data_IF_195716528591
#
_entry.id   IF_195716528591
#
_cell.length_a   1.000
_cell.length_b   1.000
_cell.length_c   1.000
_cell.angle_alpha   90.00
_cell.angle_beta   90.00
_cell.angle_gamma   90.00
#
_symmetry.space_group_name_H-M   'P 1'
#
loop_
_entity.id
_entity.type
_entity.pdbx_description
1 polymer ?
#
# COMPACT_ATOMS: atom_id res chain seq x y z
N UNK A 1 35.67 -18.47 40.66
CA UNK A 1 34.67 -16.82 40.07
C UNK A 1 34.09 -17.14 38.42
N UNK A 2 33.34 -17.72 38.10
CA UNK A 2 33.09 -17.86 36.83
C UNK A 2 31.67 -17.24 36.62
N UNK A 3 31.95 -16.14 35.59
CA UNK A 3 31.17 -15.23 34.36
C UNK A 3 30.19 -15.89 33.73
N UNK A 4 28.72 -15.87 34.07
CA UNK A 4 28.08 -17.10 32.88
C UNK A 4 27.77 -15.97 31.64
N UNK A 5 28.19 -15.75 30.72
CA UNK A 5 27.84 -14.46 30.06
C UNK A 5 26.21 -14.98 29.15
N UNK A 6 25.43 -14.28 29.43
CA UNK A 6 23.97 -14.37 29.07
C UNK A 6 24.06 -13.82 27.53
N UNK A 7 24.30 -14.83 26.51
CA UNK A 7 23.79 -14.34 25.33
C UNK A 7 22.18 -14.02 24.89
N UNK A 8 21.74 -12.54 24.34
CA UNK A 8 20.26 -12.20 24.31
C UNK A 8 20.62 -12.47 22.85
N UNK A 9 19.95 -13.70 22.49
CA UNK A 9 19.20 -14.38 21.30
C UNK A 9 18.02 -12.97 20.90
N UNK A 10 18.55 -11.83 20.11
CA UNK A 10 17.38 -11.49 19.49
C UNK A 10 16.57 -12.45 18.31
N UNK A 11 15.35 -12.54 19.09
CA UNK A 11 14.15 -12.69 17.93
C UNK A 11 14.14 -12.40 16.64
N UNK A 12 14.88 -12.42 15.69
CA UNK A 12 14.30 -11.37 14.77
C UNK A 12 12.59 -12.30 14.49
N UNK A 13 11.54 -11.51 14.26
CA UNK A 13 10.76 -12.06 14.02
C UNK A 13 10.47 -12.88 12.62
N UNK A 14 10.35 -13.57 12.69
CA UNK A 14 10.36 -14.41 11.41
C UNK A 14 9.41 -13.86 10.06
N UNK A 15 9.77 -12.99 8.90
CA UNK A 15 8.85 -12.68 7.94
C UNK A 15 8.71 -13.70 7.30
N UNK A 16 7.24 -14.14 6.33
CA UNK A 16 7.13 -14.98 5.48
C UNK A 16 7.87 -15.14 4.13
N UNK A 17 8.38 -14.03 3.90
CA UNK A 17 9.62 -13.66 2.71
C UNK A 17 10.49 -12.82 3.23
N UNK A 18 11.62 -12.73 2.06
CA UNK A 18 12.68 -11.84 1.98
C UNK A 18 12.23 -11.08 1.36
N UNK A 19 13.23 -9.85 1.28
CA UNK A 19 13.38 -8.82 0.10
C UNK A 19 13.38 -8.94 -1.22
N UNK A 20 13.05 -9.19 -2.71
CA UNK A 20 13.18 -9.40 -3.49
C UNK A 20 14.64 -8.93 -3.62
N UNK A 21 15.31 -7.46 -3.59
CA UNK A 21 16.27 -6.56 -3.73
C UNK A 21 16.81 -6.27 -2.47
N UNK A 22 18.38 -5.93 -2.88
CA UNK A 22 19.04 -6.02 -2.46
C UNK A 22 18.96 -4.59 -1.18
N UNK A 23 18.95 -3.13 -2.01
CA UNK A 23 18.58 -2.30 -1.74
C UNK A 23 17.37 -1.78 -1.72
N UNK A 24 16.53 -1.28 -0.80
CA UNK A 24 15.19 -0.14 -0.87
C UNK A 24 15.17 0.92 -1.40
N UNK A 25 14.44 1.44 -2.29
CA UNK A 25 14.17 2.80 -2.92
C UNK A 25 12.62 2.33 -3.23
N UNK A 26 11.84 3.09 -2.16
CA UNK A 26 10.26 2.57 -2.87
C UNK A 26 9.87 3.93 -3.27
N UNK A 27 8.88 3.74 -4.43
CA UNK A 27 8.50 5.14 -5.54
C UNK A 27 7.08 5.43 -5.12
N UNK A 28 6.28 3.68 -4.82
CA UNK A 28 4.90 3.58 -5.01
C UNK A 28 4.46 2.26 -3.96
N UNK A 29 3.76 2.36 -2.90
CA UNK A 29 3.32 1.33 -2.15
C UNK A 29 2.10 1.05 -1.94
N UNK A 30 1.72 -0.08 -1.13
CA UNK A 30 0.19 -0.71 -1.21
C UNK A 30 -0.79 0.52 -1.18
N UNK A 31 -1.79 0.33 -1.42
CA UNK A 31 -2.52 1.33 -1.67
C UNK A 31 -2.62 2.85 -2.11
N UNK A 32 -1.30 3.10 -2.48
CA UNK A 32 -1.25 4.31 -2.83
C UNK A 32 -2.28 4.60 -4.18
N UNK A 33 -2.18 6.10 -4.47
CA UNK A 33 -3.31 6.36 -5.56
C UNK A 33 -1.89 6.14 -7.02
N UNK A 34 -2.84 5.51 -7.87
CA UNK A 34 -2.40 5.51 -9.31
C UNK A 34 -3.99 6.49 -10.19
N UNK A 35 -2.99 6.32 -11.31
CA UNK A 35 -3.97 7.44 -12.44
C UNK A 35 -5.36 7.06 -12.34
N UNK A 36 -6.04 5.32 -12.40
CA UNK A 36 -6.93 4.88 -12.69
C UNK A 36 -7.87 3.87 -11.51
N UNK A 37 -6.32 3.76 -10.43
CA UNK A 37 -6.41 2.92 -9.88
C UNK A 37 -5.64 2.67 -8.34
N UNK A 38 -5.17 2.10 -7.58
CA UNK A 38 -4.25 2.16 -6.38
C UNK A 38 -3.66 0.76 -6.57
N UNK A 39 -2.31 0.92 -6.14
CA UNK A 39 -0.85 -0.12 -5.68
C UNK A 39 -1.65 -1.14 -5.36
N UNK A 40 -1.13 -2.27 -5.38
CA UNK A 40 -1.55 -4.02 -5.33
C UNK A 40 -0.07 -4.50 -4.64
N UNK A 41 0.91 -3.82 -4.62
CA UNK A 41 2.02 -4.16 -4.04
C UNK A 41 3.15 -2.85 -3.96
N UNK A 42 4.38 -3.34 -4.16
CA UNK A 42 5.53 -2.20 -3.91
C UNK A 42 6.34 -1.98 -5.20
N UNK A 43 6.35 -0.75 -5.44
CA UNK A 43 7.39 -0.59 -7.13
C UNK A 43 8.52 0.29 -6.19
N UNK A 44 9.59 -0.67 -6.92
CA UNK A 44 11.34 0.11 -6.36
C UNK A 44 11.81 0.07 -7.45
N UNK A 45 12.43 1.39 -7.11
CA UNK A 45 13.21 1.82 -8.24
C UNK A 45 15.24 1.40 -8.04
N UNK A 46 16.22 1.85 -8.33
CA UNK A 46 17.48 1.74 -8.62
C UNK A 46 17.33 -0.11 -7.84
N UNK A 47 16.55 -0.90 -8.47
CA UNK A 47 17.23 -2.33 -8.76
C UNK A 47 17.84 -3.11 -9.96
N UNK A 48 18.90 -3.71 -9.46
CA UNK A 48 19.77 -4.38 -10.52
C UNK A 48 19.22 -5.52 -10.47
N UNK A 49 19.38 -6.73 -9.46
CA UNK A 49 18.96 -8.03 -9.59
C UNK A 49 17.44 -7.90 -8.54
N UNK A 50 16.51 -9.08 -9.01
CA UNK A 50 15.74 -9.34 -9.06
C UNK A 50 15.66 -10.74 -8.47
N UNK A 51 15.06 -11.43 -6.81
CA UNK A 51 15.56 -12.38 -6.44
C UNK A 51 13.97 -13.30 -5.66
N UNK A 52 13.76 -14.04 -5.80
CA UNK A 52 12.75 -15.13 -5.10
C UNK A 52 12.60 -14.32 -3.82
N UNK A 53 11.36 -14.02 -3.36
CA UNK A 53 11.28 -13.49 -1.90
C UNK A 53 10.86 -15.11 -0.94
N UNK A 54 10.66 -15.97 -1.51
CA UNK A 54 10.69 -17.12 -0.90
C UNK A 54 10.73 -18.57 -2.02
N UNK A 55 10.86 -19.66 -1.58
CA UNK A 55 10.70 -20.94 -1.82
C UNK A 55 9.42 -21.56 -2.49
N UNK A 56 9.64 -21.41 -3.70
CA UNK A 56 8.27 -21.79 -4.18
C UNK A 56 8.18 -22.59 -5.77
N UNK A 57 7.18 -22.66 -6.48
CA UNK A 57 7.02 -23.16 -8.03
C UNK A 57 6.58 -21.90 -8.81
N UNK A 58 7.56 -22.05 -9.68
CA UNK A 58 6.97 -21.10 -10.49
C UNK A 58 5.62 -21.36 -11.53
N UNK A 59 5.03 -20.70 -11.38
CA UNK A 59 3.56 -21.06 -11.93
C UNK A 59 3.17 -20.19 -13.19
N UNK A 60 3.87 -18.95 -13.53
CA UNK A 60 3.73 -18.76 -15.19
C UNK A 60 4.76 -17.51 -15.03
N UNK A 61 5.26 -17.16 -16.56
CA UNK A 61 6.02 -16.28 -16.70
C UNK A 61 5.46 -15.86 -18.14
N UNK A 62 5.31 -14.12 -17.48
CA UNK A 62 4.64 -13.27 -18.91
C UNK A 62 5.45 -12.77 -19.91
N UNK A 63 5.81 -12.84 -21.10
CA UNK A 63 6.37 -12.36 -22.39
C UNK A 63 5.72 -11.12 -22.51
N UNK A 64 6.11 -9.96 -22.84
CA UNK A 64 5.56 -9.04 -22.77
C UNK A 64 6.22 -8.94 -24.78
N UNK A 65 6.83 -9.25 -25.15
CA UNK A 65 7.42 -9.32 -26.47
C UNK A 65 6.89 -10.46 -27.68
N UNK A 66 6.61 -11.55 -26.64
CA UNK A 66 5.16 -12.40 -27.46
C UNK A 66 4.01 -12.62 -26.77
N UNK A 67 3.27 -11.40 -27.62
CA UNK A 67 1.89 -11.82 -27.48
C UNK A 67 0.94 -11.62 -28.93
N UNK A 68 1.02 -12.76 -29.76
CA UNK A 68 0.04 -12.98 -30.63
C UNK A 68 -1.17 -12.33 -31.06
N UNK A 69 -1.79 -12.02 -29.79
CA UNK A 69 -3.00 -11.28 -29.66
C UNK A 69 -3.12 -10.22 -28.92
N UNK A 70 -1.83 -9.00 -28.69
CA UNK A 70 -1.69 -7.75 -28.38
C UNK A 70 -2.77 -7.45 -26.83
N UNK A 71 -2.67 -8.09 -26.16
CA UNK A 71 -3.17 -7.13 -24.61
C UNK A 71 -1.81 -7.24 -23.78
N UNK A 72 -1.61 -6.07 -23.70
CA UNK A 72 -0.23 -5.71 -23.07
C UNK A 72 -0.70 -5.43 -21.72
N UNK A 73 -0.08 -6.85 -20.83
CA UNK A 73 -0.48 -6.48 -19.40
C UNK A 73 0.32 -5.51 -18.57
N UNK A 74 -0.33 -4.90 -17.77
CA UNK A 74 0.52 -3.59 -16.99
C UNK A 74 1.06 -4.46 -16.08
N UNK A 75 1.97 -5.29 -15.94
CA UNK A 75 2.85 -6.34 -15.39
C UNK A 75 4.26 -6.32 -16.37
N UNK A 76 4.13 -6.07 -17.15
CA UNK A 76 5.51 -6.31 -18.58
C UNK A 76 6.09 -7.47 -18.74
N UNK A 77 7.02 -7.86 -18.31
CA UNK A 77 7.66 -9.47 -18.22
C UNK A 77 7.74 -9.74 -17.07
N UNK A 78 6.98 -10.87 -16.39
CA UNK A 78 6.88 -11.19 -15.12
C UNK A 78 7.22 -12.10 -14.93
N UNK A 79 7.25 -13.02 -13.47
CA UNK A 79 7.47 -14.10 -13.11
C UNK A 79 6.30 -14.33 -11.91
N UNK A 80 5.39 -15.50 -11.96
CA UNK A 80 4.81 -15.75 -10.69
C UNK A 80 4.92 -17.10 -9.97
N UNK A 81 5.05 -16.74 -8.80
CA UNK A 81 6.07 -17.69 -7.79
C UNK A 81 4.28 -18.07 -6.93
N UNK A 82 4.45 -19.65 -7.01
CA UNK A 82 3.62 -19.56 -5.52
C UNK A 82 4.09 -20.27 -4.36
N UNK A 83 3.44 -20.36 -3.48
CA UNK A 83 4.08 -20.74 -2.12
C UNK A 83 2.89 -21.29 -1.62
N UNK A 84 3.63 -22.08 -0.50
CA UNK A 84 2.82 -22.74 0.45
C UNK A 84 1.99 -21.91 1.05
N UNK A 85 1.20 -22.37 1.73
CA UNK A 85 -0.54 -21.37 2.17
C UNK A 85 -1.40 -20.48 1.45
N UNK A 86 -0.67 -20.85 0.04
CA UNK A 86 -1.91 -20.33 -0.94
C UNK A 86 -1.60 -18.86 -1.25
N UNK A 87 -0.14 -18.59 -1.12
CA UNK A 87 -0.09 -17.48 -1.18
C UNK A 87 1.22 -17.53 -2.59
N UNK A 88 0.68 -16.24 -3.26
CA UNK A 88 1.72 -16.14 -5.11
C UNK A 88 2.34 -14.87 -4.68
N UNK A 89 3.69 -14.72 -5.27
CA UNK A 89 4.36 -13.74 -5.43
C UNK A 89 4.39 -13.09 -6.77
N UNK A 90 4.21 -12.20 -7.08
CA UNK A 90 4.50 -11.72 -8.42
C UNK A 90 5.36 -10.30 -9.04
N UNK A 91 6.94 -10.86 -9.48
CA UNK A 91 7.40 -10.05 -9.71
C UNK A 91 7.95 -9.45 -11.23
N UNK A 92 6.82 -8.07 -11.56
CA UNK A 92 6.62 -7.83 -12.62
C UNK A 92 8.10 -6.49 -13.03
N UNK A 93 7.82 -5.80 -13.80
CA UNK A 93 8.83 -4.77 -15.16
C UNK A 93 10.22 -5.57 -15.19
N UNK A 94 10.38 -6.59 -15.58
CA UNK A 94 11.87 -7.31 -15.81
C UNK A 94 12.16 -7.30 -16.91
N UNK A 95 13.34 -7.06 -17.40
CA UNK A 95 13.96 -6.82 -18.12
C UNK A 95 13.80 -8.03 -19.26
N UNK A 96 14.35 -9.35 -19.03
CA UNK A 96 14.67 -10.60 -19.15
C UNK A 96 13.74 -11.42 -18.49
N UNK A 97 13.40 -12.52 -19.18
CA UNK A 97 12.84 -14.14 -18.64
C UNK A 97 14.13 -15.27 -18.46
N UNK A 98 15.03 -14.62 -19.61
CA UNK A 98 16.05 -15.82 -19.84
C UNK A 98 16.59 -16.76 -18.36
N UNK A 99 16.84 -16.53 -17.62
CA UNK A 99 17.21 -16.83 -16.00
C UNK A 99 16.19 -17.60 -15.51
N UNK A 100 14.46 -17.86 -15.88
CA UNK A 100 14.04 -18.61 -15.42
C UNK A 100 12.83 -19.32 -16.40
N UNK A 101 13.11 -18.90 -17.80
CA UNK A 101 12.45 -20.41 -18.97
C UNK A 101 12.46 -21.53 -18.94
N UNK A 102 13.05 -22.00 -18.09
CA UNK A 102 13.38 -23.60 -17.95
C UNK A 102 13.24 -24.21 -15.92
N UNK A 103 13.29 -22.69 -15.78
CA UNK A 103 13.18 -23.76 -13.99
C UNK A 103 11.38 -23.44 -13.59
N UNK A 104 11.14 -24.61 -12.75
CA UNK A 104 9.64 -24.90 -12.02
C UNK A 104 9.64 -24.97 -10.65
N UNK A 105 10.83 -24.31 -10.09
CA UNK A 105 11.22 -24.40 -8.72
C UNK A 105 12.38 -23.57 -8.97
N UNK A 106 11.96 -22.34 -7.29
CA UNK A 106 12.94 -21.23 -6.88
C UNK A 106 13.24 -21.53 -5.39
N UNK A 107 14.46 -21.57 -4.79
CA UNK A 107 14.76 -21.28 -3.49
C UNK A 107 14.54 -19.93 -3.47
N UNK A 108 14.67 -19.24 -2.11
CA UNK A 108 14.29 -17.87 -1.58
C UNK A 108 15.87 -17.25 -1.65
N UNK A 109 16.29 -16.36 -2.90
CA UNK A 109 17.40 -15.02 -2.73
C UNK A 109 17.66 -15.79 -4.35
N UNK A 110 17.18 -17.27 -5.02
CA UNK A 110 17.08 -17.26 -6.53
C UNK A 110 17.19 -16.05 -7.01
N UNK A 111 18.48 -15.72 -8.43
CA UNK A 111 18.00 -14.81 -9.08
C UNK A 111 16.59 -15.13 -10.24
N UNK A 112 15.85 -14.35 -10.18
CA UNK A 112 14.71 -14.29 -11.71
C UNK A 112 14.85 -13.43 -12.18
N UNK A 113 15.73 -12.45 -12.72
CA UNK A 113 15.95 -11.54 -13.57
C UNK A 113 16.62 -10.24 -12.96
N UNK A 114 16.51 -9.25 -14.02
CA UNK A 114 16.75 -8.01 -13.80
C UNK A 114 15.27 -7.13 -13.57
N UNK A 115 15.88 -6.00 -13.17
CA UNK A 115 14.31 -5.26 -13.15
C UNK A 115 14.75 -4.12 -14.19
N UNK A 116 13.34 -4.09 -15.35
CA UNK A 116 13.45 -3.25 -16.46
C UNK A 116 12.07 -2.49 -16.11
N UNK A 117 11.93 -1.55 -17.27
CA UNK A 117 10.51 -0.91 -18.07
C UNK A 117 10.28 -1.91 -19.40
N UNK A 118 10.01 -2.78 -18.75
CA UNK A 118 8.83 -3.62 -20.27
C UNK A 118 7.36 -3.28 -19.87
N UNK A 119 6.76 -2.83 -18.48
CA UNK A 119 5.71 -2.47 -18.23
C UNK A 119 5.71 -0.88 -18.85
N UNK A 120 4.33 -0.42 -18.05
CA UNK A 120 3.83 0.43 -18.46
C UNK A 120 4.76 1.59 -17.44
N UNK A 121 6.22 1.58 -17.33
CA UNK A 121 7.19 2.33 -16.86
C UNK A 121 7.78 2.90 -17.72
N UNK A 122 8.46 4.30 -17.55
CA UNK A 122 9.49 4.92 -18.15
C UNK A 122 10.83 4.40 -17.79
N UNK A 123 10.56 4.20 -16.52
CA UNK A 123 12.27 3.88 -15.36
C UNK A 123 12.29 2.41 -15.16
N UNK A 124 13.60 2.30 -14.69
CA UNK A 124 14.50 0.30 -14.12
C UNK A 124 13.53 0.57 -12.57
N UNK A 125 12.40 0.16 -12.99
CA UNK A 125 11.61 -0.23 -11.28
C UNK A 125 11.45 -1.86 -11.70
N UNK A 126 10.79 -2.24 -10.59
CA UNK A 126 10.33 -3.87 -9.97
C UNK A 126 8.87 -3.54 -9.49
N UNK A 127 8.24 -3.87 -10.04
CA UNK A 127 6.66 -4.64 -9.30
C UNK A 127 6.97 -5.77 -8.53
N UNK A 128 6.76 -5.56 -7.03
CA UNK A 128 6.44 -6.69 -6.60
C UNK A 128 5.01 -6.76 -5.41
N UNK A 129 4.04 -7.29 -6.10
CA UNK A 129 3.04 -7.85 -5.36
C UNK A 129 2.82 -9.14 -4.70
N UNK A 130 1.79 -9.27 -3.77
CA UNK A 130 1.89 -10.42 -3.02
C UNK A 130 0.12 -10.87 -3.29
N UNK A 131 -0.06 -11.88 -3.35
CA UNK A 131 -1.59 -12.54 -3.35
C UNK A 131 -1.91 -13.86 -2.58
N UNK A 132 -2.98 -13.20 -1.86
CA UNK A 132 -3.69 -14.97 -1.55
C UNK A 132 -4.82 -15.37 -2.87
N UNK A 133 -4.23 -16.39 -2.92
CA UNK A 133 -4.93 -16.95 -4.31
C UNK A 133 -6.39 -18.04 -3.65
N UNK A 134 -5.85 -18.29 -2.55
CA UNK A 134 -7.32 -19.14 -1.99
C UNK A 134 -8.68 -18.06 -1.63
N UNK A 135 -7.89 -17.17 -1.29
CA UNK A 135 -8.64 -15.30 -1.13
C UNK A 135 -9.38 -14.66 -1.57
N UNK A 136 -8.35 -14.87 -3.12
CA UNK A 136 -8.79 -13.88 -4.25
C UNK A 136 -7.98 -12.18 -3.86
N UNK A 137 -7.42 -12.28 -2.99
CA UNK A 137 -7.37 -10.48 -2.49
C UNK A 137 -5.76 -10.16 -2.21
N UNK A 138 -5.29 -8.77 -2.37
CA UNK A 138 -3.64 -8.59 -2.33
C UNK A 138 -3.56 -8.79 -1.00
N UNK A 139 -2.10 -8.68 -0.56
CA UNK A 139 -1.73 -8.57 0.98
C UNK A 139 -0.47 -7.31 0.19
N UNK A 140 -1.13 -6.14 1.48
CA UNK A 140 0.03 -5.32 1.57
C UNK A 140 1.52 -6.14 1.68
N UNK A 141 2.72 -6.40 0.83
CA UNK A 141 4.12 -7.00 1.40
C UNK A 141 4.36 -6.31 1.95
N UNK A 142 4.33 -5.08 2.45
CA UNK A 142 5.16 -5.24 3.97
C UNK A 142 4.68 -5.39 5.31
N UNK A 143 3.80 -6.32 5.09
CA UNK A 143 2.74 -6.86 6.05
C UNK A 143 3.61 -8.64 6.42
N UNK A 144 3.98 -9.00 5.21
CA UNK A 144 5.25 -10.14 5.39
C UNK A 144 6.69 -10.09 4.91
N UNK A 145 7.11 -9.16 4.68
CA UNK A 145 8.52 -8.96 4.56
C UNK A 145 9.21 -7.94 5.84
N UNK A 146 10.48 -8.34 6.00
CA UNK A 146 11.55 -7.85 7.24
C UNK A 146 11.38 -6.54 7.15
N UNK A 147 10.81 -6.07 8.08
CA UNK A 147 10.75 -4.62 8.61
C UNK A 147 11.35 -3.62 8.68
N UNK A 148 11.35 -2.31 7.94
CA UNK A 148 12.51 -1.54 7.81
C UNK A 148 12.25 -0.40 9.07
N UNK A 149 13.76 -0.24 9.52
CA UNK A 149 13.46 0.86 10.26
C UNK A 149 13.60 2.02 9.91
N UNK A 150 12.64 2.87 10.12
CA UNK A 150 11.83 4.25 10.01
C UNK A 150 11.61 4.90 11.40
N UNK A 151 12.11 6.51 11.18
CA UNK A 151 11.49 6.94 12.16
C UNK A 151 10.50 8.62 12.40
N UNK A 152 10.46 8.57 10.38
CA UNK A 152 9.46 9.84 10.05
C UNK A 152 7.98 9.25 10.33
N UNK A 153 7.42 10.15 10.48
CA UNK A 153 5.63 10.17 10.71
C UNK A 153 5.31 10.44 9.42
N UNK A 154 4.22 10.00 9.38
CA UNK A 154 3.15 10.58 8.26
C UNK A 154 2.80 11.94 8.61
N UNK A 155 2.29 12.76 7.36
CA UNK A 155 1.97 14.39 7.56
C UNK A 155 -0.01 14.42 6.99
N UNK A 156 -0.27 15.08 8.00
CA UNK A 156 -1.84 15.10 7.35
C UNK A 156 -1.81 16.95 6.84
N UNK A 157 -1.37 17.10 6.08
CA UNK A 157 -1.44 18.26 5.73
C UNK A 157 -2.76 19.28 5.25
N UNK A 158 -3.90 18.44 5.19
CA UNK A 158 -5.35 19.25 4.95
C UNK A 158 -6.29 18.37 4.91
N UNK A 159 -7.42 18.63 5.78
CA UNK A 159 -8.75 17.62 5.21
C UNK A 159 -10.18 19.09 5.28
N UNK A 160 -11.08 18.41 4.90
CA UNK A 160 -12.31 19.06 4.02
C UNK A 160 -13.68 17.92 4.57
N UNK A 161 -14.53 18.92 4.55
CA UNK A 161 -15.54 17.97 4.59
C UNK A 161 -16.48 18.60 2.97
N UNK A 162 -17.15 17.51 2.48
CA UNK A 162 -17.72 17.73 0.90
C UNK A 162 -19.49 17.24 1.55
N UNK A 163 -20.36 18.77 1.88
CA UNK A 163 -21.86 18.20 2.23
C UNK A 163 -22.54 17.66 0.36
N UNK A 164 -23.80 17.19 0.64
CA UNK A 164 -24.35 16.62 -0.60
C UNK A 164 -24.40 17.20 -1.93
N UNK A 165 -24.30 18.23 -1.84
CA UNK A 165 -24.46 19.44 -2.96
C UNK A 165 -22.72 19.88 -3.31
N UNK A 166 -21.83 19.18 -3.53
CA UNK A 166 -20.71 19.59 -3.66
C UNK A 166 -19.89 20.33 -2.99
N UNK A 167 -20.14 21.29 -2.53
CA UNK A 167 -19.78 22.67 -1.72
C UNK A 167 -18.75 21.73 -0.53
N UNK A 168 -17.07 22.11 -1.02
CA UNK A 168 -16.08 21.69 -0.40
C UNK A 168 -16.12 22.71 1.41
N UNK A 169 -15.72 21.90 2.35
CA UNK A 169 -15.41 22.93 3.39
C UNK A 169 -14.43 22.65 4.00
N UNK A 170 -13.05 23.42 3.14
CA UNK A 170 -11.72 23.32 4.23
C UNK A 170 -11.73 23.23 5.80
N UNK A 171 -11.17 22.17 6.77
CA UNK A 171 -11.43 21.63 7.90
C UNK A 171 -10.19 23.39 8.94
N UNK A 172 -9.64 23.51 8.43
CA UNK A 172 -8.78 24.46 8.79
C UNK A 172 -9.17 26.20 8.80
N UNK A 173 -10.23 26.44 7.91
CA UNK A 173 -10.63 27.71 7.79
C UNK A 173 -12.34 27.51 8.05
N UNK A 174 -12.93 26.79 7.94
CA UNK A 174 -14.08 26.63 8.19
C UNK A 174 -14.58 26.44 10.11
N UNK A 175 -15.31 27.18 9.99
CA UNK A 175 -16.13 27.53 11.82
C UNK A 175 -17.22 26.65 11.95
N UNK A 176 -18.30 26.90 11.07
CA UNK A 176 -19.48 26.23 11.14
C UNK A 176 -19.65 26.21 9.66
N UNK A 177 -20.67 24.84 9.68
CA UNK A 177 -21.51 24.42 8.71
C UNK A 177 -23.08 23.89 9.01
N UNK A 178 -24.00 23.45 8.20
CA UNK A 178 -25.37 23.26 9.04
C UNK A 178 -25.16 21.69 8.80
N UNK A 179 -26.06 21.44 10.18
CA UNK A 179 -25.76 19.75 10.58
C UNK A 179 -26.27 18.87 9.48
N UNK A 180 -25.65 17.94 10.00
CA UNK A 180 -25.98 17.06 8.74
C UNK A 180 -24.68 15.65 8.36
N UNK A 181 -25.22 15.18 6.90
CA UNK A 181 -24.26 14.17 6.68
C UNK A 181 -22.76 15.10 5.62
N UNK A 182 -21.80 14.72 5.92
CA UNK A 182 -20.54 15.06 5.01
C UNK A 182 -19.57 13.93 4.62
N UNK A 183 -19.09 14.21 3.66
CA UNK A 183 -17.79 13.38 3.04
C UNK A 183 -16.63 14.18 3.43
N UNK A 184 -15.59 13.11 4.57
CA UNK A 184 -14.38 13.31 4.99
C UNK A 184 -13.46 12.96 4.09
N UNK A 185 -12.48 14.10 3.73
CA UNK A 185 -11.22 14.11 3.18
C UNK A 185 -10.14 14.35 3.36
N UNK A 186 -8.89 13.75 3.33
CA UNK A 186 -7.38 14.67 4.44
C UNK A 186 -6.73 14.10 2.93
N UNK A 187 -5.57 14.62 2.60
CA UNK A 187 -4.52 15.15 2.23
C UNK A 187 -3.31 14.71 3.52
N UNK A 188 -3.31 12.77 2.71
CA UNK A 188 -2.16 12.31 4.16
C UNK A 188 -1.25 11.63 3.30
N UNK A 189 0.38 12.01 3.97
CA UNK A 189 1.30 11.83 3.20
C UNK A 189 2.26 10.59 3.92
N UNK A 190 3.28 10.18 3.76
CA UNK A 190 4.06 9.27 4.70
C UNK A 190 5.64 9.51 3.93
N UNK A 191 6.53 9.69 4.27
CA UNK A 191 8.20 9.31 3.65
C UNK A 191 8.95 8.60 4.56
N UNK A 192 9.52 8.08 4.00
CA UNK A 192 10.60 7.12 4.85
C UNK A 192 11.88 7.59 5.07
N UNK A 193 12.89 7.07 5.93
CA UNK A 193 14.39 7.93 6.29
C UNK A 193 15.37 7.80 4.94
N UNK A 194 14.91 6.81 3.80
CA UNK A 194 15.51 6.69 2.44
C UNK A 194 15.14 7.03 1.19
N UNK A 195 13.71 7.57 1.45
CA UNK A 195 13.30 7.92 0.19
C UNK A 195 12.62 9.44 0.28
N UNK A 196 12.96 10.06 -0.79
CA UNK A 196 12.59 11.58 -1.19
C UNK A 196 10.87 11.53 -1.36
N UNK A 197 10.41 10.29 -1.71
CA UNK A 197 8.89 9.69 -2.47
C UNK A 197 7.79 9.88 -1.17
N UNK A 198 6.75 10.53 -1.73
CA UNK A 198 5.40 10.50 -0.71
C UNK A 198 4.92 9.81 -1.05
N UNK A 199 4.41 8.62 0.08
CA UNK A 199 4.35 7.36 0.09
C UNK A 199 2.60 7.49 0.82
N UNK A 200 2.00 6.66 0.31
CA UNK A 200 0.31 6.36 1.29
C UNK A 200 0.49 5.89 2.97
N UNK A 201 -0.24 6.00 3.38
CA UNK A 201 -0.02 6.06 5.10
C UNK A 201 -0.14 4.12 5.18
N UNK A 202 -0.12 3.75 6.47
CA UNK A 202 -0.64 2.39 6.38
C UNK A 202 -1.90 2.12 7.35
N UNK A 203 -2.39 3.28 8.09
CA UNK A 203 -3.72 3.02 8.64
C UNK A 203 -4.11 4.60 8.72
N UNK A 204 -5.07 4.55 8.66
CA UNK A 204 -5.85 5.87 8.98
C UNK A 204 -7.01 6.25 9.82
N UNK A 205 -6.98 6.42 11.44
CA UNK A 205 -8.12 6.63 12.21
C UNK A 205 -8.79 7.62 12.18
N UNK A 206 -10.16 7.74 12.33
CA UNK A 206 -11.18 8.72 11.92
C UNK A 206 -11.53 9.08 13.63
N UNK A 207 -11.50 9.66 14.40
CA UNK A 207 -11.95 10.09 16.04
C UNK A 207 -13.58 11.39 15.56
N UNK A 208 -14.64 10.95 15.94
CA UNK A 208 -15.59 12.13 16.40
C UNK A 208 -15.81 12.41 17.61
N UNK A 209 -15.98 13.59 18.08
CA UNK A 209 -16.60 14.07 19.02
C UNK A 209 -15.34 12.91 20.50
N UNK A 210 -13.96 12.19 20.33
CA UNK A 210 -13.05 12.01 20.59
C UNK A 210 -13.60 9.97 20.80
N UNK A 211 -14.47 10.27 20.06
CA UNK A 211 -14.92 8.51 19.98
C UNK A 211 -14.33 7.77 18.30
N UNK A 212 -14.20 6.40 18.80
CA UNK A 212 -13.44 6.00 16.88
C UNK A 212 -14.92 5.65 15.97
N UNK A 213 -14.67 6.64 15.17
CA UNK A 213 -15.75 6.85 14.17
C UNK A 213 -15.61 5.53 12.91
N UNK A 214 -14.35 5.34 12.39
CA UNK A 214 -13.66 4.61 11.37
C UNK A 214 -12.14 4.73 11.11
N UNK A 215 -11.78 3.57 11.00
CA UNK A 215 -10.08 2.86 10.49
C UNK A 215 -10.61 2.49 8.86
N UNK A 216 -9.43 3.05 8.50
CA UNK A 216 -8.98 2.22 7.08
C UNK A 216 -7.32 1.88 6.86
N UNK A 217 -7.73 0.49 7.15
CA UNK A 217 -6.55 -0.19 6.82
C UNK A 217 -6.09 -0.15 5.64
N UNK A 218 -4.50 -0.22 5.28
CA UNK A 218 -3.59 -0.30 3.89
C UNK A 218 -3.64 -1.51 4.04
N UNK A 219 -3.98 -3.09 4.22
CA UNK A 219 -3.52 -4.09 4.27
C UNK A 219 -3.65 -4.99 3.65
N UNK A 220 -5.43 -4.96 2.88
CA UNK A 220 -5.60 -6.08 1.69
C UNK A 220 -6.54 -5.23 0.85
N UNK A 221 -5.84 -5.39 -0.22
CA UNK A 221 -7.19 -5.11 -1.36
C UNK A 221 -8.05 -6.58 -2.22
N UNK A 222 -9.29 -5.96 -2.34
CA UNK A 222 -9.90 -7.31 -2.97
C UNK A 222 -10.45 -6.97 -4.17
N UNK A 223 -10.41 -7.74 -5.24
CA UNK A 223 -11.09 -7.50 -6.40
C UNK A 223 -12.09 -8.22 -6.73
N UNK A 224 -12.99 -7.14 -6.40
CA UNK A 224 -14.59 -7.42 -6.74
C UNK A 224 -15.41 -6.81 -8.30
N UNK A 225 -15.68 -7.59 -9.01
CA UNK A 225 -16.94 -7.80 -9.80
C UNK A 225 -15.70 -6.61 -10.83
N UNK A 226 -14.26 -6.91 -10.43
CA UNK A 226 -13.53 -5.64 -11.75
C UNK A 226 -13.43 -4.77 -11.15
N UNK A 227 -13.51 -4.25 -9.83
CA UNK A 227 -13.19 -2.88 -9.11
C UNK A 227 -12.15 -3.33 -8.08
N UNK A 228 -11.23 -2.71 -7.67
CA UNK A 228 -10.03 -2.70 -6.49
C UNK A 228 -10.99 -2.27 -5.47
N UNK A 229 -11.01 -2.98 -4.19
CA UNK A 229 -11.15 -2.05 -2.95
C UNK A 229 -10.53 -2.68 -1.97
N UNK A 230 -9.88 -1.44 -1.46
CA UNK A 230 -9.10 -1.47 0.05
C UNK A 230 -9.91 -1.57 1.27
N UNK A 231 -9.98 -3.19 1.79
CA UNK A 231 -10.09 -3.64 3.26
C UNK A 231 -11.48 -4.25 3.13
N UNK A 232 -11.95 -3.96 4.59
CA UNK A 232 -13.10 -4.42 5.37
C UNK A 232 -14.00 -3.57 5.24
N UNK A 233 -14.15 -2.39 4.86
CA UNK A 233 -14.77 -1.42 5.13
C UNK A 233 -16.04 -1.17 4.45
N UNK A 234 -16.92 -2.24 4.14
CA UNK A 234 -18.25 -2.21 3.63
C UNK A 234 -18.96 -1.08 2.94
N UNK A 235 -17.78 -0.32 2.51
CA UNK A 235 -18.27 1.37 1.88
C UNK A 235 -18.03 0.73 0.48
N UNK A 236 -18.97 1.08 -0.59
CA UNK A 236 -19.16 0.90 -2.15
C UNK A 236 -17.44 1.48 -2.17
N UNK A 237 -16.17 0.79 -3.19
CA UNK A 237 -14.94 1.32 -2.79
C UNK A 237 -15.14 2.27 -4.14
N UNK A 238 -15.37 2.82 -4.77
CA UNK A 238 -15.40 3.33 -6.02
C UNK A 238 -13.93 4.11 -5.82
N UNK A 239 -14.21 5.14 -5.00
CA UNK A 239 -13.17 6.22 -5.04
C UNK A 239 -12.40 6.40 -3.93
N UNK A 240 -11.47 5.45 -3.15
CA UNK A 240 -10.38 5.58 -2.26
C UNK A 240 -9.53 7.26 -2.21
N UNK A 241 -9.20 7.42 -3.33
CA UNK A 241 -8.87 8.74 -3.84
C UNK A 241 -9.88 9.74 -4.52
N UNK A 242 -10.20 11.07 -3.93
CA UNK A 242 -10.90 12.29 -4.83
C UNK A 242 -9.54 12.43 -6.48
N UNK A 243 -10.66 13.23 -7.06
CA UNK A 243 -9.70 13.40 -8.56
C UNK A 243 -8.50 14.01 -8.21
N UNK A 244 -8.88 15.09 -6.95
CA UNK A 244 -7.42 15.67 -6.62
C UNK A 244 -6.57 14.96 -6.06
N UNK A 245 -6.44 13.66 -5.23
CA UNK A 245 -5.46 12.82 -4.59
C UNK A 245 -6.16 12.69 -3.18
N UNK A 246 -6.93 13.00 -2.73
CA UNK A 246 -7.37 13.24 -0.77
C UNK A 246 -8.22 11.91 -0.62
N UNK A 247 -7.37 11.55 0.02
CA UNK A 247 -7.64 10.16 0.76
C UNK A 247 -9.10 10.31 0.89
N UNK A 248 -10.83 9.42 0.85
CA UNK A 248 -11.94 9.61 0.95
C UNK A 248 -11.96 8.67 2.85
N UNK A 249 -12.39 9.66 3.64
CA UNK A 249 -12.22 8.84 4.93
C UNK A 249 -13.58 8.70 5.50
N UNK A 250 -14.56 8.41 4.01
CA UNK A 250 -15.99 8.66 4.98
C UNK A 250 -16.81 9.25 4.90
N UNK A 251 -17.75 8.68 5.03
CA UNK A 251 -18.96 9.61 5.65
C UNK A 251 -19.51 9.98 6.54
N UNK A 252 -19.45 11.57 7.25
CA UNK A 252 -19.51 11.54 8.35
C UNK A 252 -21.03 12.21 9.06
N UNK A 253 -21.78 12.08 10.05
CA UNK A 253 -22.66 12.70 10.47
C UNK A 253 -22.42 13.85 11.45
N UNK A 254 -22.85 15.29 10.99
CA UNK A 254 -22.74 16.20 12.44
C UNK A 254 -23.87 16.48 13.00
N UNK A 255 -23.71 16.39 14.40
CA UNK A 255 -25.30 16.83 15.46
C UNK A 255 -24.74 18.37 15.37
N UNK A 256 -26.27 19.06 16.04
CA UNK A 256 -26.52 20.38 16.12
C UNK A 256 -25.21 20.64 17.22
N UNK A 257 -24.01 22.05 17.06
CA UNK A 257 -23.27 22.08 18.25
C UNK A 257 -21.79 21.82 17.81
N UNK A 258 -20.94 21.67 18.69
CA UNK A 258 -19.69 21.51 18.60
C UNK A 258 -19.22 20.22 18.02
N UNK A 259 -18.93 19.52 17.25
CA UNK A 259 -18.35 18.45 16.58
C UNK A 259 -16.34 18.90 16.23
N UNK A 260 -16.04 17.82 17.20
CA UNK A 260 -14.47 17.14 17.26
C UNK A 260 -14.12 16.41 16.44
N UNK A 261 -13.53 16.77 15.31
CA UNK A 261 -12.95 15.37 14.32
C UNK A 261 -11.55 15.28 14.20
N UNK A 262 -10.90 14.66 14.65
CA UNK A 262 -9.85 14.08 14.45
C UNK A 262 -9.54 13.33 13.77
N UNK A 263 -8.29 13.48 12.74
CA UNK A 263 -7.50 12.26 11.95
C UNK A 263 -6.30 11.75 12.33
N UNK A 264 -5.71 10.82 12.61
CA UNK A 264 -4.54 9.50 13.47
C UNK A 264 -4.13 9.24 11.86
N UNK A 265 -2.83 9.47 11.45
CA UNK A 265 -2.36 8.28 10.49
C UNK A 265 -1.12 7.81 11.03
N UNK A 266 -1.06 6.62 10.61
CA UNK A 266 0.07 5.55 11.03
C UNK A 266 0.84 5.11 9.85
N UNK A 267 2.17 5.15 9.98
CA UNK A 267 2.97 4.21 9.01
C UNK A 267 3.22 2.61 9.48
N UNK A 268 4.04 1.85 8.59
CA UNK A 268 4.26 0.40 8.70
C UNK A 268 4.98 -0.01 10.18
N UNK A 269 5.58 1.15 10.68
CA UNK A 269 6.37 0.49 11.79
C UNK A 269 6.13 1.43 12.97
N UNK A 270 4.94 2.05 12.96
CA UNK A 270 4.17 2.64 14.03
C UNK A 270 4.30 4.07 14.44
N UNK A 271 5.00 4.91 13.54
CA UNK A 271 5.42 6.18 14.01
C UNK A 271 3.89 7.11 13.51
N UNK A 272 3.31 7.52 14.29
CA UNK A 272 1.73 8.54 14.48
C UNK A 272 2.02 9.77 14.54
N UNK A 273 1.05 10.86 13.49
CA UNK A 273 0.40 11.66 13.46
C UNK A 273 -0.20 12.07 13.73
N UNK A 274 -1.37 12.86 14.49
CA UNK A 274 -2.88 13.20 14.53
C UNK A 274 -2.80 14.70 14.46
N UNK A 275 -4.24 15.49 13.48
CA UNK A 275 -4.44 16.58 13.64
C UNK A 275 -6.09 16.82 14.05
N UNK A 276 -6.39 17.44 15.04
CA UNK A 276 -7.64 17.70 14.83
C UNK A 276 -8.85 18.87 15.03
N UNK A 277 -9.54 19.10 14.77
CA UNK A 277 -10.49 20.18 13.80
C UNK A 277 -11.60 20.22 14.78
N UNK A 278 -11.93 21.40 15.37
CA UNK A 278 -13.55 21.70 15.65
C UNK A 278 -14.29 22.52 15.21
N UNK A 279 -15.16 21.87 14.80
CA UNK A 279 -16.68 22.49 13.69
C UNK A 279 -17.91 22.89 14.43
N UNK A 280 -18.17 23.77 14.29
CA UNK A 280 -20.19 24.49 14.83
C UNK A 280 -21.11 23.56 13.63
N UNK A 281 -22.13 23.20 13.68
CA UNK A 281 -22.68 22.69 13.11
C UNK A 281 -24.68 23.34 13.67
N UNK A 282 -24.83 24.15 12.64
CA UNK A 282 -26.06 24.51 12.84
C UNK A 282 -27.24 24.09 12.09
#
# INVERSE_FOLDING_TARGET
MTALILAATVLAGASAFEWPVSELYPVSIFGQKKEQSVECGIVLEKTELVRAAGNGTVLLTIDSGYSPHGFPGTLGNAVIVAHDEGLVTIYGNLSSLDRIEQRTTVETGTILGEAGASGCTREKDLLFQVMDQTRRLYLNPLLLLPAQTDTRRPVIRKASLTGGNGRVYPLESTRSVRQGKYRLYADISDTINNSANTLAPFRVTILLNGSEYATIPFEIITANSGTLQLGSTGQDSGILYDDKGLLYLGEISLARGKNDISIIARDITGNERGEAWSISAE
#
